data_IF_872673764674
#
_entry.id   IF_872673764674
#
_cell.length_a   1.000
_cell.length_b   1.000
_cell.length_c   1.000
_cell.angle_alpha   90.00
_cell.angle_beta   90.00
_cell.angle_gamma   90.00
#
_symmetry.space_group_name_H-M   'P 1'
#
loop_
_entity.id
_entity.type
_entity.pdbx_description
1 polymer ?
#
# COMPACT_ATOMS: atom_id res chain seq x y z
N UNK A 1 22.69 -7.57 6.41
CA UNK A 1 23.12 -5.97 5.78
C UNK A 1 22.19 -4.88 6.45
N UNK A 2 23.82 -4.15 7.28
CA UNK A 2 23.50 -3.11 7.59
C UNK A 2 22.92 -2.01 6.94
N UNK A 3 21.63 -1.65 6.85
CA UNK A 3 21.39 -0.60 6.23
C UNK A 3 20.88 0.25 7.56
N UNK A 4 21.49 1.46 7.07
CA UNK A 4 21.44 2.80 8.17
C UNK A 4 20.03 3.86 7.73
N UNK A 5 19.68 3.14 7.01
CA UNK A 5 18.27 4.77 6.52
C UNK A 5 17.21 3.60 6.26
N UNK A 6 15.94 4.12 6.31
CA UNK A 6 14.73 3.58 5.74
C UNK A 6 14.92 3.47 4.30
N UNK A 7 14.18 2.76 3.57
CA UNK A 7 14.55 2.95 2.07
C UNK A 7 12.91 2.16 1.50
N UNK A 8 12.66 2.72 0.86
CA UNK A 8 10.93 2.37 -0.12
C UNK A 8 11.01 1.20 -0.79
N UNK A 9 12.16 0.79 -1.10
CA UNK A 9 12.43 -0.64 -1.70
C UNK A 9 12.48 -1.71 -0.61
N UNK A 10 12.00 -1.48 0.80
CA UNK A 10 12.19 -2.44 1.56
C UNK A 10 10.56 -2.91 1.44
N UNK A 11 9.73 -2.01 1.26
CA UNK A 11 8.16 -3.14 0.89
C UNK A 11 8.30 -4.61 0.30
N UNK A 12 9.20 -4.70 -0.46
CA UNK A 12 9.48 -6.09 -0.81
C UNK A 12 9.73 -7.13 -0.06
N UNK A 13 9.85 -6.86 1.29
CA UNK A 13 10.00 -7.55 2.38
C UNK A 13 8.81 -8.35 2.61
N UNK A 14 7.73 -6.84 2.79
CA UNK A 14 6.59 -7.39 3.29
C UNK A 14 5.89 -8.72 2.71
N UNK A 15 6.03 -9.63 2.20
CA UNK A 15 5.63 -10.81 1.82
C UNK A 15 6.46 -11.55 3.22
N UNK A 16 7.73 -11.60 3.49
CA UNK A 16 8.85 -12.47 4.24
C UNK A 16 7.89 -12.17 5.74
N UNK A 17 7.72 -11.13 6.23
CA UNK A 17 7.33 -10.49 7.54
C UNK A 17 6.20 -11.03 7.69
N UNK A 18 5.01 -11.61 6.61
CA UNK A 18 3.92 -11.69 6.66
C UNK A 18 3.65 -13.69 7.00
N UNK A 19 4.85 -14.19 6.07
CA UNK A 19 5.40 -15.57 6.20
C UNK A 19 5.97 -15.79 7.52
N UNK A 20 6.84 -14.76 8.18
CA UNK A 20 7.57 -14.98 9.29
C UNK A 20 6.12 -15.18 10.70
N UNK A 21 4.99 -14.43 10.44
CA UNK A 21 4.22 -14.21 11.05
C UNK A 21 3.25 -15.81 11.26
N UNK A 22 3.41 -15.94 10.10
CA UNK A 22 2.59 -17.21 10.24
C UNK A 22 3.42 -18.71 10.96
N UNK A 23 4.73 -18.60 10.83
CA UNK A 23 5.89 -19.99 11.42
C UNK A 23 6.22 -19.23 12.86
N UNK A 24 6.19 -18.18 13.09
CA UNK A 24 6.82 -17.47 14.25
C UNK A 24 6.97 -18.50 15.07
N UNK A 25 5.39 -19.33 15.78
CA UNK A 25 5.02 -20.02 16.63
C UNK A 25 5.51 -21.22 16.78
N UNK A 26 5.71 -21.94 15.29
CA UNK A 26 6.25 -23.53 15.11
C UNK A 26 7.97 -23.22 14.80
N UNK A 27 8.62 -22.22 14.73
CA UNK A 27 9.72 -22.68 14.55
C UNK A 27 10.92 -22.06 15.83
N UNK A 28 12.18 -22.64 15.72
CA UNK A 28 12.95 -22.90 17.14
C UNK A 28 12.95 -21.60 17.77
N UNK A 29 13.29 -21.40 19.43
CA UNK A 29 13.38 -20.19 20.02
C UNK A 29 14.61 -19.41 19.30
N UNK A 30 15.32 -19.74 19.17
CA UNK A 30 16.91 -19.35 18.87
C UNK A 30 16.72 -18.66 16.96
N UNK A 31 16.45 -19.40 16.60
CA UNK A 31 15.60 -18.81 15.19
C UNK A 31 14.73 -17.48 15.34
N UNK A 32 13.88 -17.41 16.44
CA UNK A 32 12.60 -16.38 16.79
C UNK A 32 13.55 -15.22 17.18
N UNK A 33 13.99 -15.79 17.97
CA UNK A 33 15.10 -14.66 18.42
C UNK A 33 16.12 -13.90 17.63
N UNK A 34 16.78 -14.33 16.74
CA UNK A 34 17.24 -14.09 15.66
C UNK A 34 16.29 -13.17 14.47
N UNK A 35 15.41 -13.39 14.49
CA UNK A 35 14.58 -13.02 13.06
C UNK A 35 13.43 -11.53 13.96
N UNK A 36 13.32 -11.73 15.62
CA UNK A 36 12.91 -10.72 16.27
C UNK A 36 13.70 -9.93 16.64
N UNK A 37 14.84 -10.24 16.65
CA UNK A 37 16.01 -8.95 16.74
C UNK A 37 15.97 -8.43 15.32
N UNK A 38 16.42 -8.75 14.56
CA UNK A 38 16.45 -8.30 12.98
C UNK A 38 15.56 -7.24 12.86
N UNK A 39 14.03 -7.58 12.86
CA UNK A 39 13.23 -6.69 12.66
C UNK A 39 13.01 -5.28 13.78
N UNK A 40 13.73 -5.61 14.95
CA UNK A 40 13.98 -4.63 15.83
C UNK A 40 14.86 -3.94 15.68
N UNK A 41 15.88 -4.15 14.99
CA UNK A 41 17.19 -2.94 14.38
C UNK A 41 16.38 -2.35 13.17
N UNK A 42 15.75 -2.89 12.57
CA UNK A 42 14.69 -2.39 11.59
C UNK A 42 13.98 -1.33 11.94
N UNK A 43 12.81 -1.74 12.99
CA UNK A 43 12.37 -0.45 13.43
C UNK A 43 13.01 0.28 13.92
N UNK A 44 14.15 0.53 14.95
CA UNK A 44 15.27 1.53 15.31
C UNK A 44 15.26 2.19 14.02
N UNK A 45 15.90 1.94 12.84
CA UNK A 45 16.43 2.43 11.77
C UNK A 45 15.03 3.36 11.27
N UNK A 46 13.99 2.53 11.29
CA UNK A 46 12.99 3.47 11.34
C UNK A 46 12.34 4.56 11.88
N UNK A 47 12.39 4.39 13.41
CA UNK A 47 12.71 5.83 14.20
C UNK A 47 13.13 6.38 14.40
N UNK A 48 14.46 6.28 14.30
CA UNK A 48 16.12 6.99 14.31
C UNK A 48 15.70 8.17 12.67
N UNK A 49 15.62 7.60 11.60
CA UNK A 49 15.08 8.18 9.97
C UNK A 49 13.84 9.02 10.27
N UNK A 50 12.84 8.55 10.87
CA UNK A 50 12.10 8.96 10.79
C UNK A 50 11.48 10.10 9.68
N UNK A 51 11.86 9.76 8.53
CA UNK A 51 11.80 10.55 7.33
C UNK A 51 10.02 10.40 6.89
N UNK A 52 9.11 10.91 7.37
CA UNK A 52 7.82 10.72 6.86
C UNK A 52 7.03 11.90 5.73
N UNK A 53 7.91 11.70 5.11
CA UNK A 53 7.34 12.29 4.03
C UNK A 53 5.72 12.18 3.69
N UNK A 54 5.34 13.52 3.24
CA UNK A 54 3.61 13.25 2.78
C UNK A 54 3.22 12.74 1.42
N UNK A 55 3.94 11.63 0.73
CA UNK A 55 3.76 11.04 -0.22
C UNK A 55 3.81 9.42 0.20
N UNK A 56 4.31 8.93 -1.00
CA UNK A 56 4.49 7.27 -1.64
C UNK A 56 5.62 6.65 -0.15
N UNK A 57 6.44 7.33 -0.12
CA UNK A 57 7.97 7.71 1.02
C UNK A 57 7.21 7.54 2.36
N UNK A 58 6.66 8.53 2.64
CA UNK A 58 5.67 8.34 3.83
C UNK A 58 4.99 7.00 4.19
N UNK A 59 4.05 7.04 2.75
CA UNK A 59 3.29 5.65 3.47
C UNK A 59 4.06 4.71 3.64
N UNK A 60 4.61 4.06 2.70
CA UNK A 60 5.84 3.30 2.78
C UNK A 60 6.18 3.01 4.25
N UNK A 61 6.91 4.06 5.02
CA UNK A 61 7.35 4.07 6.21
C UNK A 61 6.23 3.31 6.93
N UNK A 62 5.15 4.03 6.57
CA UNK A 62 4.03 3.44 8.01
C UNK A 62 3.56 2.20 7.59
N UNK A 63 3.61 1.92 6.82
CA UNK A 63 3.25 0.50 6.20
C UNK A 63 4.65 -0.46 7.34
N UNK A 64 5.93 -0.26 7.38
CA UNK A 64 6.64 -0.48 7.32
C UNK A 64 7.05 -0.96 9.15
N UNK A 65 6.56 0.26 9.93
CA UNK A 65 5.86 0.24 11.42
C UNK A 65 4.67 -0.72 11.35
N UNK A 66 3.51 -0.45 10.36
CA UNK A 66 2.45 -1.42 11.02
C UNK A 66 3.23 -2.76 10.66
N UNK A 67 3.58 -3.60 9.61
CA UNK A 67 3.64 -4.75 9.74
C UNK A 67 4.66 -5.76 10.76
N UNK A 68 6.05 -4.58 11.01
CA UNK A 68 6.96 -5.24 11.51
C UNK A 68 6.52 -5.28 13.17
N UNK A 69 5.82 -4.38 13.52
CA UNK A 69 5.07 -3.80 14.74
C UNK A 69 4.35 -5.15 15.13
N UNK A 70 3.32 -5.35 14.22
CA UNK A 70 2.33 -6.90 14.02
C UNK A 70 3.06 -8.05 14.29
N UNK A 71 4.09 -8.50 13.42
CA UNK A 71 4.65 -9.25 13.54
C UNK A 71 5.68 -9.96 14.47
N UNK A 72 5.55 -9.02 15.11
CA UNK A 72 6.61 -8.96 16.53
C UNK A 72 5.47 -9.05 17.98
N UNK A 73 4.26 -8.88 17.94
CA UNK A 73 3.17 -7.93 18.41
C UNK A 73 3.30 -7.33 19.80
N UNK A 74 4.24 -5.95 18.81
CA UNK A 74 4.53 -5.06 19.65
C UNK A 74 3.78 -3.71 20.03
N UNK A 75 2.77 -3.70 20.37
CA UNK A 75 1.96 -2.83 20.43
C UNK A 75 1.96 -1.35 20.54
N UNK A 76 3.41 -1.25 21.15
CA UNK A 76 3.93 0.23 21.36
C UNK A 76 4.64 0.38 20.41
N UNK A 77 5.31 -0.11 19.04
CA UNK A 77 5.27 0.40 17.91
C UNK A 77 4.21 0.51 16.96
N UNK A 78 3.02 -0.18 17.02
CA UNK A 78 1.84 0.09 15.68
C UNK A 78 1.28 1.23 16.39
N UNK A 79 1.29 1.22 17.97
CA UNK A 79 0.45 2.43 18.08
C UNK A 79 0.89 4.02 18.22
N UNK A 80 2.30 3.65 18.72
CA UNK A 80 3.01 4.92 18.68
C UNK A 80 3.50 5.51 17.58
N UNK A 81 4.27 4.49 16.30
CA UNK A 81 4.47 4.86 15.65
C UNK A 81 3.51 4.88 14.29
N UNK A 82 2.85 4.08 14.32
CA UNK A 82 1.70 3.99 12.87
C UNK A 82 0.44 4.35 13.60
N UNK A 83 -0.49 3.91 14.55
CA UNK A 83 -1.79 4.71 14.65
C UNK A 83 -1.62 6.15 15.09
N UNK A 84 -1.16 6.71 16.10
CA UNK A 84 -1.20 8.08 16.61
C UNK A 84 -0.80 8.85 15.57
N UNK A 85 0.10 8.23 14.65
CA UNK A 85 0.58 9.42 13.79
C UNK A 85 0.00 9.63 12.65
N UNK A 86 -1.10 8.31 11.98
CA UNK A 86 -1.78 8.18 10.39
C UNK A 86 -2.70 9.25 10.32
N UNK A 87 -3.30 9.33 11.44
CA UNK A 87 -4.19 10.62 10.58
C UNK A 87 -3.38 12.08 10.90
N UNK A 88 -2.56 12.65 11.24
CA UNK A 88 -1.85 13.63 11.34
C UNK A 88 -1.33 13.26 10.03
N UNK A 89 -0.76 12.81 9.38
CA UNK A 89 0.41 12.65 8.21
C UNK A 89 -0.51 12.19 7.29
N UNK A 90 -1.82 11.18 7.22
CA UNK A 90 -2.20 10.83 5.48
C UNK A 90 -3.24 12.20 5.14
N UNK A 91 -3.67 13.09 6.13
CA UNK A 91 -4.45 14.29 5.66
C UNK A 91 -3.79 15.32 4.71
N UNK A 92 -2.34 15.46 4.94
CA UNK A 92 -1.45 15.78 4.02
C UNK A 92 -0.95 15.08 2.92
N UNK A 93 -1.35 13.90 2.37
CA UNK A 93 -1.22 12.82 1.88
C UNK A 93 -2.25 12.68 0.68
N UNK A 94 -3.67 12.42 1.15
CA UNK A 94 -4.60 12.19 0.55
C UNK A 94 -5.92 13.26 0.49
N UNK A 95 -6.32 13.59 -0.49
CA UNK A 95 -7.30 14.88 -0.88
C UNK A 95 -8.61 14.98 -0.62
N UNK A 96 -9.42 15.55 -0.24
CA UNK A 96 -11.04 15.10 -0.65
C UNK A 96 -11.52 15.29 -1.99
N UNK A 97 -10.70 15.61 -3.14
CA UNK A 97 -11.03 15.08 -4.36
C UNK A 97 -10.45 13.81 -4.58
N UNK A 98 -10.16 12.96 -4.13
CA UNK A 98 -9.37 11.41 -4.30
C UNK A 98 -7.74 11.46 -5.11
N UNK A 99 -6.76 13.16 -4.93
CA UNK A 99 -5.55 12.93 -5.59
C UNK A 99 -4.92 12.47 -4.66
N UNK A 100 -3.61 12.17 -4.90
CA UNK A 100 -2.96 11.67 -3.89
C UNK A 100 -1.62 13.12 -4.10
N UNK A 101 -0.64 13.42 -2.94
CA UNK A 101 0.39 14.21 -2.89
C UNK A 101 1.71 14.01 -4.52
N UNK A 102 1.25 12.58 -4.57
CA UNK A 102 2.02 11.86 -5.74
C UNK A 102 1.84 12.90 -6.54
N UNK A 103 0.48 12.55 -7.50
CA UNK A 103 -0.37 12.86 -8.59
C UNK A 103 -0.08 14.28 -9.00
N UNK A 104 -0.53 14.71 -7.56
CA UNK A 104 -0.49 16.30 -7.51
C UNK A 104 0.89 16.60 -8.27
N UNK A 105 1.92 16.32 -7.51
CA UNK A 105 3.10 17.09 -7.79
C UNK A 105 4.07 16.56 -8.68
N UNK A 106 3.50 15.18 -9.50
CA UNK A 106 4.21 14.52 -10.61
C UNK A 106 3.31 14.41 -11.60
N UNK A 107 2.17 14.35 -11.66
CA UNK A 107 1.42 14.41 -12.69
C UNK A 107 1.24 12.88 -13.27
N UNK A 108 1.09 11.84 -12.54
CA UNK A 108 1.70 10.75 -12.67
C UNK A 108 0.46 9.70 -11.91
N UNK A 109 -0.42 8.69 -12.88
CA UNK A 109 -1.39 7.55 -12.24
C UNK A 109 -0.08 6.60 -11.98
N UNK A 110 1.35 6.52 -12.57
CA UNK A 110 2.27 5.70 -12.19
C UNK A 110 2.59 6.48 -10.65
N UNK A 111 2.19 7.12 -9.86
CA UNK A 111 3.21 7.50 -9.02
C UNK A 111 1.55 7.62 -7.93
N UNK A 112 0.51 7.82 -8.18
CA UNK A 112 -0.78 7.82 -7.90
C UNK A 112 -0.91 6.29 -6.98
N UNK A 113 -1.29 5.59 -8.15
CA UNK A 113 -0.64 4.31 -7.66
C UNK A 113 -0.08 3.27 -6.96
N UNK A 114 1.65 3.18 -7.20
CA UNK A 114 2.39 3.29 -6.81
C UNK A 114 2.03 3.95 -4.68
N UNK A 115 1.59 5.10 -4.77
CA UNK A 115 1.08 5.98 -3.20
C UNK A 115 0.37 4.43 -2.63
N UNK A 116 -0.85 4.04 -3.25
CA UNK A 116 -2.35 3.42 -2.94
C UNK A 116 -1.96 1.91 -2.91
N UNK A 117 -0.61 1.15 -3.06
CA UNK A 117 -0.24 0.16 -3.17
C UNK A 117 -0.08 0.15 -1.98
N UNK A 118 1.19 0.71 -1.31
CA UNK A 118 1.35 0.65 0.31
C UNK A 118 0.23 1.17 1.44
N UNK A 119 -0.97 1.72 0.94
CA UNK A 119 -2.24 1.91 1.94
C UNK A 119 -2.89 0.14 1.46
N UNK A 120 -3.00 -0.05 0.36
CA UNK A 120 -3.55 -1.82 -0.01
C UNK A 120 -2.76 -3.08 0.61
N UNK A 121 -1.24 -2.86 1.08
CA UNK A 121 -0.24 -3.44 1.53
C UNK A 121 -1.28 -3.45 3.37
N UNK A 122 -1.09 -2.29 3.94
CA UNK A 122 -1.72 -1.75 5.35
C UNK A 122 -3.18 -2.34 5.43
N UNK A 123 -3.74 -2.37 4.88
CA UNK A 123 -5.34 -2.77 5.03
C UNK A 123 -5.04 -4.48 4.99
N UNK A 124 -4.58 -4.91 4.09
CA UNK A 124 -4.39 -6.49 3.63
C UNK A 124 -3.47 -6.80 4.99
N UNK A 125 -2.86 -6.39 5.76
CA UNK A 125 -1.84 -6.59 7.04
C UNK A 125 -3.04 -6.69 7.85
N UNK A 126 -3.89 -5.22 8.02
CA UNK A 126 -5.20 -5.11 8.86
C UNK A 126 -5.79 -6.50 8.79
N UNK A 127 -6.47 -6.79 7.42
CA UNK A 127 -7.46 -8.20 7.35
C UNK A 127 -6.69 -9.25 8.15
N UNK A 128 -5.42 -9.70 8.22
CA UNK A 128 -4.70 -10.55 8.59
C UNK A 128 -4.68 -10.83 9.77
N UNK A 129 -4.26 -9.07 10.53
CA UNK A 129 -4.02 -9.31 11.63
C UNK A 129 -4.74 -8.87 12.88
N UNK A 130 -6.06 -7.90 12.06
CA UNK A 130 -7.01 -7.67 13.35
C UNK A 130 -8.43 -8.00 13.02
N UNK A 131 -8.33 -8.54 11.60
CA UNK A 131 -9.68 -9.01 10.84
C UNK A 131 -10.24 -7.90 9.98
N UNK A 132 -11.00 -8.23 8.52
CA UNK A 132 -11.52 -7.88 7.19
C UNK A 132 -12.73 -6.62 8.01
N UNK A 133 -12.98 -6.30 9.19
CA UNK A 133 -14.09 -5.14 9.64
C UNK A 133 -13.21 -3.90 10.23
N UNK A 134 -11.45 -4.18 10.50
CA UNK A 134 -10.98 -3.41 10.82
C UNK A 134 -10.00 -2.60 9.88
N UNK A 135 -10.04 -3.62 8.57
CA UNK A 135 -9.23 -3.14 7.50
C UNK A 135 -10.42 -2.39 6.52
N UNK A 136 -11.86 -2.21 6.31
CA UNK A 136 -12.83 -1.93 5.78
C UNK A 136 -13.49 -0.73 6.47
N UNK A 137 -12.56 -0.42 7.57
CA UNK A 137 -12.94 0.93 8.47
C UNK A 137 -11.72 1.21 8.05
N UNK A 138 -10.37 1.42 8.15
CA UNK A 138 -9.47 2.10 7.75
C UNK A 138 -9.36 2.36 6.44
N UNK A 139 -9.89 1.51 5.40
CA UNK A 139 -9.79 1.91 4.25
C UNK A 139 -11.07 3.13 3.66
N UNK A 140 -12.11 3.09 4.39
CA UNK A 140 -13.16 4.10 4.15
C UNK A 140 -12.79 5.19 4.91
N UNK A 141 -11.88 5.34 6.02
CA UNK A 141 -11.86 6.42 7.04
C UNK A 141 -11.75 7.79 6.21
N UNK A 142 -12.68 8.61 6.89
CA UNK A 142 -12.22 9.84 6.41
C UNK A 142 -11.13 10.31 7.26
N UNK A 143 -9.92 10.87 6.59
CA UNK A 143 -8.93 11.39 6.89
C UNK A 143 -8.70 13.35 6.99
N UNK A 144 -9.27 13.75 6.33
CA UNK A 144 -9.27 15.24 5.71
C UNK A 144 -10.59 15.75 5.07
N UNK A 145 -11.85 15.74 5.96
CA UNK A 145 -13.13 16.13 5.06
C UNK A 145 -13.33 15.83 4.18
N UNK A 146 -13.49 14.54 4.20
CA UNK A 146 -13.81 13.75 3.02
C UNK A 146 -12.58 12.89 1.98
N UNK A 147 -11.53 12.97 2.64
CA UNK A 147 -10.55 12.02 1.81
C UNK A 147 -10.17 10.88 2.76
N UNK A 148 -10.17 9.85 1.41
CA UNK A 148 -10.02 7.86 2.56
C UNK A 148 -8.96 7.66 1.19
N UNK A 149 -8.43 6.73 1.89
CA UNK A 149 -7.93 5.66 0.73
C UNK A 149 -9.01 5.55 -0.38
N UNK A 150 -10.05 4.82 0.17
CA UNK A 150 -11.23 4.50 -0.55
C UNK A 150 -11.79 5.63 -1.69
N UNK A 151 -11.53 6.85 -1.29
CA UNK A 151 -11.83 8.01 -2.21
C UNK A 151 -10.59 8.27 -3.11
N UNK A 152 -9.96 7.82 -2.84
CA UNK A 152 -8.46 7.64 -3.76
C UNK A 152 -8.69 6.65 -5.09
N UNK A 153 -9.37 5.62 -4.01
CA UNK A 153 -9.38 4.67 -5.30
C UNK A 153 -10.42 4.75 -6.06
N UNK A 154 -11.56 5.22 -6.13
CA UNK A 154 -12.69 6.06 -6.46
C UNK A 154 -12.06 6.97 -7.53
N UNK A 155 -11.47 7.59 -7.34
CA UNK A 155 -10.74 8.88 -8.01
C UNK A 155 -9.99 7.91 -9.80
N UNK A 156 -9.46 6.88 -8.90
CA UNK A 156 -8.36 6.40 -9.96
C UNK A 156 -9.44 5.17 -11.26
N UNK A 157 -10.37 4.55 -10.73
CA UNK A 157 -10.74 3.72 -11.11
C UNK A 157 -11.35 4.11 -12.47
N UNK A 158 -11.95 5.42 -12.72
CA UNK A 158 -12.36 5.63 -14.40
C UNK A 158 -11.38 5.50 -15.47
N UNK A 159 -9.84 5.64 -15.15
CA UNK A 159 -8.44 5.47 -15.68
C UNK A 159 -8.45 4.31 -15.78
N UNK A 160 -8.32 3.23 -14.93
CA UNK A 160 -8.44 2.04 -15.29
C UNK A 160 -9.37 1.24 -15.99
N UNK A 161 -11.11 1.64 -15.88
CA UNK A 161 -11.31 0.42 -16.33
C UNK A 161 -12.01 1.07 -17.81
N UNK A 162 -11.65 2.84 -18.30
CA UNK A 162 -12.34 3.43 -19.74
C UNK A 162 -11.33 4.00 -19.52
N UNK A 163 -10.02 3.88 -19.65
CA UNK A 163 -9.09 4.95 -20.17
C UNK A 163 -9.63 5.75 -21.56
N UNK A 164 -9.93 5.26 -22.62
CA UNK A 164 -9.97 5.62 -23.61
C UNK A 164 -11.05 6.40 -23.79
N UNK A 165 -12.29 6.78 -22.53
CA UNK A 165 -12.92 8.31 -22.34
C UNK A 165 -12.25 9.20 -21.37
N UNK A 166 -11.47 8.85 -20.06
CA UNK A 166 -10.74 9.21 -19.49
C UNK A 166 -9.40 9.04 -20.07
N UNK A 167 -8.73 9.71 -20.88
CA UNK A 167 -7.20 9.58 -21.09
C UNK A 167 -6.51 10.81 -19.95
N UNK A 168 -5.08 10.26 -19.82
CA UNK A 168 -4.41 10.88 -19.47
C UNK A 168 -3.39 10.37 -19.84
N UNK A 169 -2.16 11.62 -19.54
CA UNK A 169 -0.87 12.16 -20.26
C UNK A 169 0.29 12.04 -18.74
N UNK A 170 1.11 11.28 -18.90
CA UNK A 170 1.94 10.66 -17.73
C UNK A 170 2.73 11.99 -17.79
N UNK A 171 3.03 12.74 -16.54
CA UNK A 171 4.11 13.57 -15.97
C UNK A 171 4.45 14.71 -16.93
N UNK A 172 3.70 15.40 -17.49
CA UNK A 172 3.00 16.80 -18.43
C UNK A 172 3.51 17.47 -17.88
N UNK A 173 2.87 17.38 -16.43
CA UNK A 173 3.08 19.27 -15.18
C UNK A 173 3.45 18.56 -14.09
N UNK A 174 4.26 17.76 -14.32
CA UNK A 174 5.65 16.98 -13.07
C UNK A 174 6.21 18.52 -12.68
N UNK A 175 6.25 18.63 -11.40
CA UNK A 175 7.14 19.96 -11.02
C UNK A 175 8.42 19.37 -10.73
N UNK A 176 9.13 17.99 -11.25
CA UNK A 176 10.36 17.10 -10.41
C UNK A 176 10.95 16.98 -11.79
N UNK A 177 11.86 17.88 -12.05
CA UNK A 177 12.90 17.32 -13.58
C UNK A 177 13.34 16.40 -13.95
N UNK A 178 13.37 15.47 -12.86
CA UNK A 178 14.08 13.94 -13.08
C UNK A 178 12.95 13.28 -14.00
N UNK A 179 11.87 13.80 -13.73
CA UNK A 179 10.70 12.72 -14.70
C UNK A 179 10.90 13.03 -15.71
N UNK A 180 11.09 14.28 -16.63
CA UNK A 180 11.39 14.36 -17.87
C UNK A 180 12.23 13.37 -18.52
N UNK A 181 13.03 13.00 -17.62
CA UNK A 181 14.41 11.57 -18.45
C UNK A 181 13.36 10.27 -17.90
N UNK A 182 12.37 10.18 -18.09
CA UNK A 182 11.75 8.86 -17.70
C UNK A 182 11.39 8.37 -18.88
N UNK A 183 11.18 6.80 -19.46
CA UNK A 183 9.76 6.54 -20.48
C UNK A 183 9.09 6.52 -20.49
N UNK A 184 8.39 6.87 -19.63
CA UNK A 184 6.81 7.45 -19.65
C UNK A 184 6.62 8.42 -19.51
N UNK A 185 7.57 9.21 -19.36
CA UNK A 185 7.24 11.02 -19.63
C UNK A 185 6.60 11.08 -20.82
N UNK A 186 5.48 12.21 -20.78
CA UNK A 186 4.78 12.89 -22.04
C UNK A 186 4.34 11.83 -22.86
N UNK A 187 3.58 10.24 -22.34
CA UNK A 187 3.03 9.02 -22.91
C UNK A 187 1.83 8.54 -22.06
N UNK A 188 0.75 8.99 -23.12
CA UNK A 188 -0.69 8.35 -22.49
C UNK A 188 -0.28 7.26 -21.14
N UNK A 189 -1.18 6.67 -20.11
CA UNK A 189 -1.53 6.25 -19.48
C UNK A 189 -1.73 4.98 -19.15
N UNK A 190 -1.05 3.81 -19.21
CA UNK A 190 -1.04 2.16 -19.58
C UNK A 190 -1.65 2.03 -17.96
N UNK A 191 -3.06 1.51 -17.85
CA UNK A 191 -3.54 1.01 -17.00
C UNK A 191 -2.56 -0.52 -16.81
N UNK A 192 -2.35 -1.18 -17.26
CA UNK A 192 -1.48 -2.49 -17.54
C UNK A 192 -0.52 -2.45 -16.78
N UNK A 193 0.16 -1.20 -16.77
CA UNK A 193 1.25 -1.16 -16.00
C UNK A 193 1.75 -0.84 -14.40
N UNK A 194 -0.04 -0.66 -13.68
CA UNK A 194 -0.88 -0.59 -12.43
C UNK A 194 -1.58 -1.78 -11.87
N UNK A 195 -1.66 -2.82 -12.97
CA UNK A 195 -2.68 -3.75 -12.40
C UNK A 195 -2.24 -4.43 -11.21
N UNK A 196 -0.84 -4.43 -10.97
CA UNK A 196 -0.59 -5.33 -9.65
C UNK A 196 -0.81 -4.18 -8.08
N UNK A 197 -1.42 -2.97 -8.48
CA UNK A 197 -1.84 -2.43 -7.75
C UNK A 197 -3.49 -2.32 -7.38
N UNK A 198 -3.67 -2.51 -8.34
CA UNK A 198 -5.35 -2.95 -8.63
C UNK A 198 -5.71 -4.77 -7.84
N UNK A 199 -4.74 -5.32 -7.98
CA UNK A 199 -5.02 -7.09 -7.74
C UNK A 199 -4.60 -6.35 -6.07
N UNK A 200 -3.66 -6.07 -5.53
CA UNK A 200 -3.49 -5.79 -3.98
C UNK A 200 -4.56 -5.03 -2.95
N UNK A 201 -5.88 -4.64 -3.84
CA UNK A 201 -7.32 -3.49 -3.97
C UNK A 201 -8.10 -4.58 -3.60
N UNK A 202 -8.01 -5.66 -4.44
CA UNK A 202 -9.38 -6.26 -4.57
C UNK A 202 -9.84 -7.18 -3.33
N UNK A 203 -9.04 -7.21 -2.23
CA UNK A 203 -9.83 -7.53 -1.17
C UNK A 203 -10.50 -6.46 -0.16
N UNK A 204 -10.51 -4.89 -0.87
CA UNK A 204 -11.09 -3.87 -0.17
C UNK A 204 -11.86 -3.75 -1.17
N UNK A 205 -11.88 -3.73 -2.42
CA UNK A 205 -12.75 -3.57 -3.63
C UNK A 205 -12.90 -4.43 -4.80
N UNK A 206 -13.96 -4.94 -4.38
CA UNK A 206 -14.42 -5.81 -5.81
C UNK A 206 -14.51 -5.56 -6.85
N UNK A 207 -14.97 -3.87 -7.24
CA UNK A 207 -15.05 -2.77 -8.44
C UNK A 207 -13.55 -3.79 -9.14
N UNK A 208 -12.61 -3.58 -9.12
CA UNK A 208 -11.59 -3.55 -9.40
C UNK A 208 -11.07 -4.43 -10.12
N UNK A 209 -12.01 -5.95 -10.02
CA UNK A 209 -12.11 -7.41 -10.07
C UNK A 209 -12.00 -6.83 -12.32
N UNK A 210 -12.90 -6.29 -12.48
CA UNK A 210 -13.13 -6.14 -13.88
C UNK A 210 -11.71 -5.34 -14.68
N UNK A 211 -11.05 -4.60 -13.70
CA UNK A 211 -9.91 -4.16 -14.75
C UNK A 211 -8.74 -5.08 -14.79
N UNK A 212 -9.01 -5.86 -13.23
CA UNK A 212 -7.51 -6.75 -12.84
C UNK A 212 -7.70 -7.99 -14.34
N UNK A 213 -8.78 -8.21 -14.38
CA UNK A 213 -9.41 -9.53 -15.16
C UNK A 213 -8.88 -8.69 -16.68
N UNK A 214 -9.27 -7.73 -17.08
CA UNK A 214 -9.55 -6.99 -18.63
C UNK A 214 -7.42 -7.36 -19.09
N UNK A 215 -6.93 -6.66 -17.53
CA UNK A 215 -5.40 -6.60 -17.87
C UNK A 215 -4.31 -7.51 -17.25
N UNK A 216 -4.53 -8.31 -16.76
CA UNK A 216 -3.73 -9.42 -16.19
C UNK A 216 -3.10 -10.08 -17.28
N UNK A 217 -4.12 -10.49 -18.47
CA UNK A 217 -2.98 -11.38 -19.51
C UNK A 217 -3.00 -12.64 -18.84
N UNK A 218 -3.53 -13.72 -18.13
CA UNK A 218 -3.34 -14.88 -18.30
C UNK A 218 -1.87 -14.83 -16.72
N UNK A 219 -1.20 -13.76 -16.38
CA UNK A 219 -0.22 -13.33 -15.10
C UNK A 219 -0.62 -14.12 -14.12
N UNK A 220 0.41 -15.14 -13.68
CA UNK A 220 -0.05 -16.55 -12.48
C UNK A 220 0.36 -15.12 -11.36
N UNK A 221 0.99 -14.45 -11.20
CA UNK A 221 1.29 -13.31 -10.00
C UNK A 221 -0.07 -12.78 -8.76
N UNK A 222 -1.13 -12.29 -9.86
CA UNK A 222 -2.29 -12.14 -9.81
C UNK A 222 -3.22 -13.34 -9.02
N UNK A 223 -2.67 -14.79 -9.00
CA UNK A 223 -3.91 -16.15 -9.23
C UNK A 223 -4.13 -16.10 -7.49
N UNK A 224 -3.26 -15.31 -6.59
CA UNK A 224 -3.09 -15.81 -4.99
C UNK A 224 -4.24 -14.12 -4.38
N UNK A 225 -3.92 -13.28 -4.50
CA UNK A 225 -4.49 -11.81 -4.46
C UNK A 225 -6.29 -12.65 -4.69
N UNK A 226 -6.43 -12.70 -5.82
CA UNK A 226 -7.65 -13.23 -6.93
C UNK A 226 -8.34 -14.29 -5.86
N UNK A 227 -7.61 -15.05 -5.53
CA UNK A 227 -7.90 -16.29 -4.69
C UNK A 227 -8.57 -15.79 -3.01
N UNK A 228 -7.71 -14.82 -2.36
CA UNK A 228 -7.98 -14.31 -1.37
C UNK A 228 -9.39 -13.54 -1.34
N UNK A 229 -9.44 -12.83 -2.76
CA UNK A 229 -10.55 -11.89 -2.67
C UNK A 229 -11.58 -12.70 -2.57
N UNK A 230 -11.12 -14.18 -3.68
CA UNK A 230 -13.00 -14.52 -3.66
C UNK A 230 -12.99 -15.56 -2.29
N UNK A 231 -11.94 -15.50 -1.97
CA UNK A 231 -12.77 -15.86 -0.24
C UNK A 231 -13.56 -14.92 0.28
N UNK A 232 -13.06 -14.12 0.66
CA UNK A 232 -13.95 -13.40 1.30
C UNK A 232 -15.46 -12.72 0.45
N UNK A 233 -15.39 -12.51 -0.98
CA UNK A 233 -16.64 -12.12 -1.36
C UNK A 233 -17.31 -13.40 -1.50
N UNK A 234 -17.07 -14.36 -1.95
CA UNK A 234 -17.96 -15.61 -2.04
C UNK A 234 -18.34 -16.33 -0.87
N UNK A 235 -17.16 -16.37 0.08
CA UNK A 235 -17.78 -17.64 1.55
C UNK A 235 -18.60 -16.55 2.44
N UNK A 236 -17.85 -15.17 2.09
CA UNK A 236 -18.69 -14.17 4.02
C UNK A 236 -17.66 -14.36 4.52
N UNK A 237 -17.42 -13.57 5.58
CA UNK A 237 -17.52 -13.19 7.05
C UNK A 237 -18.37 -13.94 7.84
N UNK A 238 -17.91 -15.79 8.22
CA UNK A 238 -18.26 -16.16 9.09
C UNK A 238 -18.28 -15.14 10.68
N UNK A 239 -19.08 -14.57 11.05
CA UNK A 239 -19.12 -13.62 12.43
C UNK A 239 -18.51 -15.07 13.39
#
# INVERSE_FOLDING_TARGET
>A
VAVSKSNIHESVYTPAVEGYSIIRNVISQADRDEIDGWFRKRINVFIKDNDLRDNNWGTCLMQQFYYYGSALNDKNVVNTYFRNRYSGWVKNNLYANGTTTDLMGRDAFAYHSYDLLFFAEICHGMACYEGYKVADEFYAQDVNWGASIKKSVDFWKPYLLDPAKNPHTEFVETEWAPDKKRSDYNKPYSPAGTMYVADELLEMDQDLLRAVDKYRGGNPFYTWRLTLSNLRWYYGEEE
#
